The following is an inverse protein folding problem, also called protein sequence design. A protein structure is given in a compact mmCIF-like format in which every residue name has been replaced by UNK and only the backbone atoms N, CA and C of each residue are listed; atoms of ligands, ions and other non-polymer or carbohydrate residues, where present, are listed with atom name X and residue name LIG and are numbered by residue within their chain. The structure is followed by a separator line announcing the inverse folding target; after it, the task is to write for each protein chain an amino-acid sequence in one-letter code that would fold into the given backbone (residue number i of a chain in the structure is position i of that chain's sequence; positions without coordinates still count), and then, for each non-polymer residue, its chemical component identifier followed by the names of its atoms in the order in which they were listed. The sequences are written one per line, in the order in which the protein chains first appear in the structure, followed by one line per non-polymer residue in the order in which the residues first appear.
data_IF_678675469811
#
_entry.id   IF_678675469811
#
_cell.length_a   1.000
_cell.length_b   1.000
_cell.length_c   1.000
_cell.angle_alpha   90.00
_cell.angle_beta   90.00
_cell.angle_gamma   90.00
#
_symmetry.space_group_name_H-M   'P 1'
#
loop_
_entity.id
_entity.type
_entity.pdbx_description
1 polymer ?
#
# COMPACT_ATOMS: atom_id res chain seq x y z
N UNK A 1 -4.54 9.75 -13.22
CA UNK A 1 -3.54 9.65 -11.38
C UNK A 1 -2.44 8.99 -11.97
N UNK A 2 -1.23 9.86 -11.57
CA UNK A 2 0.28 9.40 -11.93
C UNK A 2 0.44 8.46 -11.22
N UNK A 3 0.80 7.42 -11.37
CA UNK A 3 1.24 6.60 -10.63
C UNK A 3 2.66 6.11 -10.00
N UNK A 4 3.71 6.61 -11.28
CA UNK A 4 4.81 6.89 -11.29
C UNK A 4 5.16 7.63 -10.25
N UNK A 5 4.78 8.67 -10.15
CA UNK A 5 4.55 9.76 -9.41
C UNK A 5 4.33 9.94 -8.19
N UNK A 6 3.46 9.06 -8.09
CA UNK A 6 3.01 8.85 -6.39
C UNK A 6 4.35 7.63 -6.03
N UNK A 7 4.47 7.21 -6.68
CA UNK A 7 5.71 5.93 -6.32
C UNK A 7 7.14 6.62 -5.89
N UNK A 8 7.69 7.57 -6.97
CA UNK A 8 8.63 8.22 -6.49
C UNK A 8 8.81 9.60 -5.71
N UNK A 9 7.40 10.05 -5.55
CA UNK A 9 7.16 11.08 -4.05
C UNK A 9 7.26 9.91 -2.58
N UNK A 10 6.43 8.92 -2.81
CA UNK A 10 6.54 8.20 -1.50
C UNK A 10 8.09 7.80 -1.52
N UNK A 11 8.77 7.28 -2.26
CA UNK A 11 9.96 6.56 -1.97
C UNK A 11 11.16 7.33 -1.43
N UNK A 12 11.15 8.81 -1.95
CA UNK A 12 11.58 9.75 -1.61
C UNK A 12 11.30 10.48 -0.27
N UNK A 13 10.18 10.29 0.13
CA UNK A 13 9.28 10.97 1.52
C UNK A 13 10.46 10.57 2.45
N UNK A 14 11.26 9.23 2.95
CA UNK A 14 12.02 8.66 3.57
C UNK A 14 12.58 7.34 3.30
N UNK A 15 14.00 7.93 3.86
CA UNK A 15 14.95 6.60 3.18
C UNK A 15 14.25 4.80 4.14
N UNK A 16 13.67 5.41 5.07
CA UNK A 16 13.58 3.77 5.47
C UNK A 16 12.22 3.10 4.92
N UNK A 17 11.70 3.74 4.02
CA UNK A 17 10.87 3.19 3.00
C UNK A 17 11.48 2.23 2.30
N UNK A 18 11.02 0.99 2.10
CA UNK A 18 11.58 -0.21 1.64
C UNK A 18 10.72 -0.64 0.10
N UNK A 19 9.55 -0.55 0.31
CA UNK A 19 9.20 -0.99 -0.82
C UNK A 19 7.54 -0.09 -1.40
N UNK A 20 7.30 0.38 -2.55
CA UNK A 20 5.90 1.30 -2.58
C UNK A 20 5.73 0.70 -3.72
N UNK A 21 4.37 -0.12 -3.99
CA UNK A 21 3.93 -0.85 -4.75
C UNK A 21 2.01 -0.21 -4.81
N UNK A 22 1.89 -0.12 -6.16
CA UNK A 22 0.23 0.06 -6.61
C UNK A 22 -0.35 -1.40 -7.29
N UNK A 23 -1.38 -2.02 -6.20
CA UNK A 23 -1.35 -3.67 -6.70
C UNK A 23 -2.96 -3.44 -7.04
N UNK A 24 -3.44 -3.98 -8.40
CA UNK A 24 -4.74 -3.99 -8.78
C UNK A 24 -5.77 -5.02 -7.91
N UNK A 25 -6.80 -5.19 -7.89
CA UNK A 25 -8.16 -5.93 -7.58
C UNK A 25 -7.58 -7.16 -7.25
N UNK A 26 -6.75 -7.90 -8.43
CA UNK A 26 -5.95 -9.50 -8.23
C UNK A 26 -4.62 -9.45 -7.52
N UNK A 27 -4.35 -8.63 -7.23
CA UNK A 27 -3.16 -8.52 -6.17
C UNK A 27 -2.14 -8.20 -7.21
N UNK A 28 -1.74 -8.11 -8.10
CA UNK A 28 -1.18 -7.63 -9.22
C UNK A 28 -0.52 -6.35 -8.98
N UNK A 29 1.12 -6.32 -8.83
CA UNK A 29 2.12 -5.51 -8.87
C UNK A 29 1.50 -4.03 -9.85
N UNK A 30 1.08 -3.17 -10.62
CA UNK A 30 0.35 -2.65 -11.64
C UNK A 30 1.69 -1.17 -11.51
N UNK A 31 2.50 -0.81 -10.45
CA UNK A 31 3.54 0.33 -10.77
C UNK A 31 4.28 0.17 -9.32
N UNK A 32 5.33 0.46 -9.44
CA UNK A 32 6.26 0.10 -8.21
C UNK A 32 7.65 -1.19 -7.93
N UNK A 33 7.58 -0.85 -6.78
CA UNK A 33 8.95 -2.24 -6.76
C UNK A 33 9.45 -1.59 -5.27
N UNK A 34 10.60 -2.35 -4.97
CA UNK A 34 11.49 -2.32 -4.29
C UNK A 34 12.72 -1.11 -4.62
N UNK A 35 12.96 -0.53 -3.00
CA UNK A 35 13.93 0.74 -3.49
C UNK A 35 15.22 0.02 -3.79
N UNK A 36 15.97 0.82 -4.78
CA UNK A 36 17.23 0.24 -5.55
C UNK A 36 18.00 -0.08 -4.65
N UNK A 37 19.00 -0.97 -4.43
CA UNK A 37 19.96 -1.71 -3.67
C UNK A 37 19.30 -2.45 -2.76
N UNK A 38 17.55 -2.21 -2.25
CA UNK A 38 17.51 -3.18 -1.32
C UNK A 38 16.91 -4.61 -1.63
N UNK A 39 17.30 -5.64 -1.48
CA UNK A 39 16.84 -6.91 -1.55
C UNK A 39 15.47 -7.20 -0.92
N UNK A 40 14.53 -7.35 -1.82
CA UNK A 40 13.31 -8.31 -1.22
C UNK A 40 13.60 -9.51 -0.35
N UNK A 41 13.25 -9.31 0.59
CA UNK A 41 13.07 -10.58 1.82
C UNK A 41 12.18 -11.70 1.10
N UNK A 42 11.48 -11.37 0.66
CA UNK A 42 10.75 -12.58 0.07
C UNK A 42 10.84 -13.36 -1.46
N UNK A 43 10.92 -14.41 -1.89
CA UNK A 43 11.48 -14.48 -3.39
C UNK A 43 10.06 -14.27 -4.14
N UNK A 44 10.58 -13.85 -5.53
CA UNK A 44 8.91 -13.75 -6.16
C UNK A 44 8.03 -14.81 -6.01
N UNK A 45 7.84 -15.94 -6.13
CA UNK A 45 6.75 -16.46 -6.00
C UNK A 45 5.84 -16.25 -4.70
N UNK A 46 6.64 -15.70 -3.38
CA UNK A 46 6.33 -15.50 -2.04
C UNK A 46 5.59 -14.23 -1.91
N UNK A 47 5.89 -13.05 -2.66
CA UNK A 47 5.89 -12.27 -2.77
C UNK A 47 4.28 -12.02 -3.55
N UNK A 48 3.97 -12.74 -4.95
CA UNK A 48 3.02 -12.82 -5.42
C UNK A 48 1.49 -12.87 -4.17
N UNK A 49 1.83 -14.46 -3.34
CA UNK A 49 1.19 -14.77 -2.29
C UNK A 49 0.79 -13.82 -1.15
N UNK A 50 2.13 -12.91 -1.24
CA UNK A 50 1.76 -12.24 0.27
C UNK A 50 1.04 -11.36 -0.27
N UNK A 51 1.27 -10.80 -1.38
CA UNK A 51 0.31 -9.54 -2.00
C UNK A 51 -1.33 -9.80 -1.88
N UNK A 52 -1.98 -11.42 -2.15
CA UNK A 52 -2.69 -11.62 -2.40
C UNK A 52 -3.28 -11.80 -0.75
N UNK A 53 -2.61 -12.41 0.10
CA UNK A 53 -3.01 -12.50 1.55
C UNK A 53 -3.16 -11.12 2.09
N UNK A 54 -2.65 -10.03 1.89
CA UNK A 54 -2.38 -8.76 2.59
C UNK A 54 -3.76 -8.19 1.78
N UNK A 55 -4.55 -8.43 0.42
CA UNK A 55 -5.49 -7.80 0.10
C UNK A 55 -6.84 -8.26 0.92
N UNK A 56 -6.56 -10.00 0.45
CA UNK A 56 -7.32 -10.51 1.28
C UNK A 56 -8.16 -9.73 2.60
N UNK A 57 -7.37 -9.75 3.75
CA UNK A 57 -7.60 -8.76 4.73
C UNK A 57 -8.59 -7.29 4.64
N UNK A 58 -8.25 -6.61 3.54
CA UNK A 58 -9.32 -5.23 3.33
C UNK A 58 -10.60 -5.79 2.82
N UNK A 59 -10.62 -7.16 2.16
CA UNK A 59 -11.99 -7.29 1.58
C UNK A 59 -12.52 -8.04 2.71
N UNK A 60 -12.15 -8.96 3.31
CA UNK A 60 -12.77 -9.45 4.53
C UNK A 60 -13.22 -8.21 5.52
N UNK A 61 -12.92 -6.93 5.81
CA UNK A 61 -13.67 -5.99 6.54
C UNK A 61 -14.55 -5.39 5.68
N UNK A 62 -14.70 -5.36 4.07
CA UNK A 62 -15.80 -4.58 3.68
C UNK A 62 -17.10 -4.95 4.19
N UNK A 63 -17.20 -5.76 4.71
CA UNK A 63 -18.83 -6.59 4.90
C UNK A 63 -19.22 -5.69 6.10
N UNK A 64 -18.29 -4.99 6.80
CA UNK A 64 -18.33 -4.44 7.84
C UNK A 64 -18.74 -2.45 7.91
N UNK A 65 -18.15 -2.38 6.55
CA UNK A 65 -18.07 -0.87 6.29
C UNK A 65 -19.62 -0.42 5.92
N UNK A 66 -20.54 -0.67 5.71
CA UNK A 66 -21.46 -0.04 5.87
C UNK A 66 -21.96 0.26 7.15
N UNK A 67 -21.48 0.18 8.06
CA UNK A 67 -21.69 0.51 9.96
C UNK A 67 -20.64 1.00 10.24
N UNK A 68 -19.11 0.90 10.26
CA UNK A 68 -18.59 0.95 10.83
C UNK A 68 -17.61 2.08 9.42
N UNK A 69 -17.70 2.45 8.70
CA UNK A 69 -17.31 3.25 8.02
C UNK A 69 -16.56 2.76 6.76
N UNK A 70 -15.50 2.97 5.95
CA UNK A 70 -15.00 2.49 5.12
C UNK A 70 -13.12 2.21 5.55
N UNK A 71 -12.68 1.40 5.26
CA UNK A 71 -11.20 0.99 5.60
C UNK A 71 -10.64 2.08 5.47
N UNK A 72 -9.27 2.89 6.37
CA UNK A 72 -8.72 4.34 6.03
C UNK A 72 -7.21 3.62 5.06
N UNK A 73 -6.72 2.37 6.46
CA UNK A 73 -5.80 1.93 5.95
C UNK A 73 -5.48 0.59 7.35
N UNK A 74 -4.70 -0.61 7.03
CA UNK A 74 -4.28 -1.62 8.05
C UNK A 74 -2.65 -1.27 7.83
N UNK A 75 -2.62 -1.16 8.91
CA UNK A 75 -1.05 -1.26 9.18
C UNK A 75 -0.47 -2.68 9.91
N UNK A 76 0.32 -3.24 9.70
CA UNK A 76 0.85 -4.52 10.44
C UNK A 76 2.05 -4.64 10.40
N UNK A 77 2.68 -4.44 11.84
CA UNK A 77 4.04 -4.75 12.40
C UNK A 77 4.46 -6.22 12.20
N UNK A 78 5.81 -6.46 11.99
CA UNK A 78 6.70 -7.43 11.95
C UNK A 78 7.87 -7.11 12.56
N UNK A 79 8.76 -8.17 12.89
CA UNK A 79 9.88 -8.07 13.13
C UNK A 79 11.18 -7.49 12.34
N UNK A 80 10.80 -7.86 11.28
CA UNK A 80 12.02 -7.11 10.17
C UNK A 80 11.29 -6.34 9.15
N UNK A 81 10.03 -6.09 9.02
CA UNK A 81 9.48 -4.76 8.37
C UNK A 81 8.38 -4.47 8.95
N UNK A 82 7.85 -3.30 8.62
CA UNK A 82 6.38 -2.82 8.79
C UNK A 82 5.41 -2.51 7.74
N UNK A 83 4.40 -2.80 7.39
CA UNK A 83 3.84 -2.22 6.08
C UNK A 83 2.33 -1.72 6.79
N UNK A 84 1.60 -0.69 5.46
CA UNK A 84 0.59 -0.17 5.41
C UNK A 84 0.33 -0.63 3.77
N UNK A 85 -1.16 -0.81 3.93
CA UNK A 85 -1.91 -0.84 2.76
C UNK A 85 -3.52 0.03 2.74
N UNK A 86 -3.35 0.49 1.90
CA UNK A 86 -4.58 1.49 1.70
C UNK A 86 -5.43 1.83 0.14
N UNK A 87 -6.34 1.52 0.06
CA UNK A 87 -7.42 1.90 -1.13
C UNK A 87 -6.29 3.32 -1.62
N UNK A 88 -6.45 3.37 -2.90
CA UNK A 88 -6.46 4.35 -3.43
C UNK A 88 -7.17 5.37 -3.93
N UNK A 89 -7.80 6.42 -3.72
CA UNK A 89 -8.56 6.86 -3.90
C UNK A 89 -8.87 7.12 -5.31
N UNK A 90 -9.93 6.92 -6.08
CA UNK A 90 -9.92 7.21 -7.41
C UNK A 90 -11.34 8.02 -7.39
N UNK A 91 -10.47 9.33 -8.91
CA UNK A 91 -12.23 9.77 -8.68
C UNK A 91 -13.46 9.67 -9.14
N UNK A 92 -14.04 10.29 -7.98
CA UNK A 92 -15.40 9.71 -8.88
C UNK A 92 -15.88 9.58 -10.25
N UNK A 93 -16.24 7.90 -10.31
CA UNK A 93 -16.45 7.53 -11.35
C UNK A 93 -17.26 6.27 -11.15
N UNK A 94 -17.99 5.67 -12.49
CA UNK A 94 -18.54 4.38 -12.28
C UNK A 94 -17.91 3.53 -11.51
N UNK A 95 -18.54 2.61 -10.60
CA UNK A 95 -17.67 1.35 -10.43
C UNK A 95 -16.87 1.71 -8.95
N UNK A 96 -17.07 2.80 -8.33
CA UNK A 96 -15.91 3.31 -7.57
C UNK A 96 -14.71 3.06 -7.45
N UNK A 97 -14.29 3.68 -8.43
CA UNK A 97 -12.98 3.12 -9.06
C UNK A 97 -12.62 1.85 -9.36
N UNK A 98 -10.97 1.48 -9.92
CA UNK A 98 -10.96 0.59 -10.68
C UNK A 98 -10.14 -0.49 -9.65
N UNK A 99 -10.49 -0.13 -8.21
CA UNK A 99 -9.68 -1.13 -6.90
C UNK A 99 -8.30 -1.24 -6.99
N UNK A 100 -7.80 -0.17 -7.18
CA UNK A 100 -6.07 -0.09 -6.88
C UNK A 100 -5.73 0.52 -5.28
N UNK A 101 -4.94 -0.46 -4.81
CA UNK A 101 -4.65 -0.28 -3.27
C UNK A 101 -2.74 0.00 -3.79
N UNK A 102 -2.50 0.82 -2.26
CA UNK A 102 -1.30 1.07 -2.03
C UNK A 102 -0.52 0.71 -1.17
N UNK A 103 0.57 0.06 -1.18
CA UNK A 103 1.46 -1.25 -0.26
C UNK A 103 2.34 -0.17 -0.33
N UNK A 104 3.03 0.32 1.16
CA UNK A 104 3.98 0.46 1.58
C UNK A 104 4.72 -0.31 2.67
N UNK A 105 6.02 -0.43 2.46
CA UNK A 105 6.52 -1.51 3.12
C UNK A 105 8.08 -0.47 3.73
N UNK A 106 8.51 -0.95 4.99
CA UNK A 106 9.02 0.35 5.88
C UNK A 106 10.02 -0.45 6.69
N UNK A 107 11.14 0.13 6.81
CA UNK A 107 11.84 -0.35 8.22
C UNK A 107 10.83 -0.55 9.68
N UNK A 108 10.74 -1.47 10.62
CA UNK A 108 10.01 -1.76 11.63
C UNK A 108 9.98 -0.77 12.46
N UNK A 109 11.15 0.14 12.51
CA UNK A 109 10.85 1.06 13.63
C UNK A 109 10.05 2.64 13.14
N UNK A 110 9.76 2.67 11.86
CA UNK A 110 8.58 3.60 11.06
C UNK A 110 7.28 3.45 11.71
N UNK A 111 6.89 5.02 12.42
CA UNK A 111 5.81 5.07 12.96
C UNK A 111 4.93 5.35 11.90
N UNK A 112 3.60 4.36 11.55
CA UNK A 112 2.64 4.79 11.01
C UNK A 112 1.95 5.90 10.86
N UNK A 113 1.84 6.45 12.19
CA UNK A 113 1.12 7.83 12.56
C UNK A 113 1.68 9.19 11.98
N UNK A 114 3.14 8.74 11.86
CA UNK A 114 3.92 9.68 10.70
C UNK A 114 3.44 9.60 9.23
N UNK A 115 4.28 8.60 9.02
CA UNK A 115 4.06 7.71 7.67
C UNK A 115 2.51 8.28 6.94
N UNK A 116 1.95 7.68 7.24
CA UNK A 116 0.73 7.65 6.74
C UNK A 116 0.19 8.88 6.36
N UNK A 117 -0.23 9.68 7.67
CA UNK A 117 -0.50 11.20 6.99
C UNK A 117 0.28 12.20 5.52
N UNK A 118 1.75 11.51 5.60
CA UNK A 118 2.14 12.01 4.93
C UNK A 118 2.25 11.78 3.29
N UNK A 119 1.25 10.31 3.55
CA UNK A 119 1.43 9.41 2.09
C UNK A 119 -0.27 9.87 2.11
N UNK A 120 -1.16 10.15 2.76
CA UNK A 120 -2.15 10.81 2.72
C UNK A 120 -2.04 12.28 1.68
N UNK A 121 -1.50 12.77 2.24
CA UNK A 121 -1.36 14.39 1.30
C UNK A 121 -0.56 14.38 0.00
N UNK A 122 0.47 12.91 -0.46
CA UNK A 122 0.76 13.06 -1.72
C UNK A 122 -0.21 12.55 -2.49
N UNK A 123 -1.57 11.78 -2.69
CA UNK A 123 -2.36 11.22 -2.76
C UNK A 123 -3.58 12.51 -2.88
N UNK A 124 -3.41 13.55 -2.28
CA UNK A 124 -4.64 14.34 -2.65
C UNK A 124 -4.02 15.40 -3.61
N UNK A 125 -3.19 15.52 -4.20
CA UNK A 125 -2.55 16.82 -5.03
C UNK A 125 -2.48 15.94 -6.29
#
# INVERSE_FOLDING_TARGET
MDLRKIYDTIMNMDKRIRFVGVLDKNARLVEGGMRENIPSLLDPDKNDLFYLRVLSHLKELKDFENVLGAVNYIHVQMDKVSFVIMRLRQEEGEGGGNGLMLLVSMEPDMNPSFIVPSIRNVLLE
#
